data_IF_927429705528
#
_entry.id   IF_927429705528
#
_cell.length_a   1.000
_cell.length_b   1.000
_cell.length_c   1.000
_cell.angle_alpha   90.00
_cell.angle_beta   90.00
_cell.angle_gamma   90.00
#
_symmetry.space_group_name_H-M   'P 1'
#
loop_
_entity.id
_entity.type
_entity.pdbx_description
1 polymer ?
#
# COMPACT_ATOMS: atom_id res chain seq x y z
N UNK A 1 4.60 34.93 24.43
CA UNK A 1 5.54 34.52 23.61
C UNK A 1 4.99 34.39 21.79
N UNK A 2 5.51 35.76 21.33
CA UNK A 2 5.71 35.56 19.95
C UNK A 2 6.74 35.21 19.29
N UNK A 3 6.59 35.13 17.90
CA UNK A 3 6.94 34.45 16.61
C UNK A 3 7.82 33.64 16.63
N UNK A 4 6.98 32.66 14.97
CA UNK A 4 8.63 32.72 13.97
C UNK A 4 7.26 32.95 12.65
N UNK A 5 7.30 33.84 11.73
CA UNK A 5 7.03 33.92 10.75
C UNK A 5 7.41 32.69 9.80
N UNK A 6 6.90 31.77 8.90
CA UNK A 6 7.06 31.22 7.67
C UNK A 6 6.34 31.87 6.59
N UNK A 7 7.38 32.54 5.92
CA UNK A 7 7.28 33.12 4.40
C UNK A 7 6.48 32.35 3.24
N UNK A 8 5.55 32.23 3.10
CA UNK A 8 4.69 31.78 1.73
C UNK A 8 5.16 32.94 0.73
N UNK A 9 6.39 32.54 0.13
CA UNK A 9 6.72 33.21 -1.72
C UNK A 9 5.31 32.81 -2.44
N UNK A 10 4.19 33.96 -2.05
CA UNK A 10 3.19 33.62 -3.04
C UNK A 10 3.12 34.11 -4.54
N UNK A 11 3.72 33.84 -5.56
CA UNK A 11 4.10 33.91 -6.92
C UNK A 11 2.52 33.82 -7.92
N UNK A 12 1.76 34.58 -7.63
CA UNK A 12 0.41 34.17 -8.08
C UNK A 12 -1.25 33.57 -7.26
N UNK A 13 -1.59 34.48 -7.02
CA UNK A 13 -2.90 33.90 -6.11
C UNK A 13 -3.71 33.37 -7.68
N UNK A 14 -3.47 31.64 -6.82
CA UNK A 14 -4.62 31.18 -7.84
C UNK A 14 -5.80 31.20 -7.24
N UNK A 15 -7.37 31.32 -7.81
CA UNK A 15 -8.73 31.58 -7.97
C UNK A 15 -9.31 30.91 -7.45
N UNK A 16 -8.48 29.80 -6.63
CA UNK A 16 -8.58 28.72 -5.98
C UNK A 16 -7.90 28.22 -4.58
N UNK A 17 -7.24 28.46 -3.57
CA UNK A 17 -6.72 27.82 -2.56
C UNK A 17 -6.42 26.83 -2.78
N UNK A 18 -5.83 26.40 -3.66
CA UNK A 18 -5.63 24.82 -3.66
C UNK A 18 -4.00 23.96 -3.36
N UNK A 19 -4.33 23.37 -1.89
CA UNK A 19 -3.09 22.81 -1.30
C UNK A 19 -2.84 21.43 -2.12
N UNK A 20 -1.29 21.32 -2.52
CA UNK A 20 -0.73 20.51 -2.82
C UNK A 20 -0.33 19.39 -1.36
N UNK A 21 -0.81 18.28 -0.92
CA UNK A 21 -0.56 18.02 0.44
C UNK A 21 0.09 16.47 0.16
N UNK A 22 -0.25 15.98 -1.07
CA UNK A 22 0.54 14.54 -0.76
C UNK A 22 0.81 14.15 -2.32
N UNK A 23 1.89 13.08 -2.77
CA UNK A 23 2.26 12.70 -3.86
C UNK A 23 2.19 11.31 -4.24
N UNK A 24 1.56 10.67 -4.77
CA UNK A 24 2.35 9.49 -5.61
C UNK A 24 3.17 9.31 -6.77
N UNK A 25 4.26 8.99 -6.58
CA UNK A 25 4.62 8.76 -7.97
C UNK A 25 5.57 7.37 -7.79
N UNK A 26 4.60 6.47 -7.33
CA UNK A 26 4.70 5.19 -7.35
C UNK A 26 4.31 4.36 -8.29
N UNK A 27 3.10 4.76 -8.75
CA UNK A 27 2.51 4.75 -10.02
C UNK A 27 2.46 5.25 -11.45
N UNK A 28 1.68 4.73 -12.41
CA UNK A 28 2.14 5.78 -13.72
C UNK A 28 0.63 5.33 -14.08
N UNK A 29 -0.68 6.71 -14.36
CA UNK A 29 0.44 7.90 -13.95
C UNK A 29 0.89 8.08 -12.58
N UNK A 30 1.49 9.00 -12.66
CA UNK A 30 1.77 9.95 -10.88
C UNK A 30 0.34 10.66 -10.63
N UNK A 31 -0.22 10.30 -9.24
CA UNK A 31 -0.97 11.04 -8.57
C UNK A 31 -0.88 11.44 -7.60
N UNK A 32 -1.33 12.94 -7.62
CA UNK A 32 -1.41 13.59 -6.43
C UNK A 32 -2.51 14.27 -5.56
N UNK A 33 -2.71 14.37 -4.08
CA UNK A 33 -3.41 14.87 -3.82
C UNK A 33 -3.60 16.38 -3.57
N UNK A 34 -4.36 16.39 -3.77
CA UNK A 34 -5.08 18.16 -3.87
C UNK A 34 -6.56 18.43 -2.75
N UNK A 35 -6.27 19.48 -2.15
CA UNK A 35 -7.22 20.08 -1.12
C UNK A 35 -7.97 21.33 -1.45
N UNK A 36 -9.18 21.44 -1.57
CA UNK A 36 -9.79 22.56 -1.96
C UNK A 36 -9.66 23.28 -0.38
N UNK A 37 -8.66 24.47 -0.14
CA UNK A 37 -8.47 25.40 1.36
C UNK A 37 -9.59 25.85 1.20
N UNK A 38 -10.88 26.18 1.10
CA UNK A 38 -12.51 26.83 0.88
C UNK A 38 -13.34 25.49 1.05
N UNK A 39 -13.16 24.50 0.70
CA UNK A 39 -14.49 23.41 1.33
C UNK A 39 -13.44 22.59 2.15
N UNK A 40 -12.33 22.01 2.37
CA UNK A 40 -11.87 21.10 3.21
C UNK A 40 -12.12 19.84 1.88
N UNK A 41 -12.50 19.80 0.71
CA UNK A 41 -12.52 18.73 0.10
C UNK A 41 -10.95 18.22 -0.17
N UNK A 42 -10.71 16.97 -0.27
CA UNK A 42 -9.55 15.89 -0.41
C UNK A 42 -9.62 15.42 -1.69
N UNK A 43 -8.93 15.19 -2.61
CA UNK A 43 -9.01 14.13 -4.13
C UNK A 43 -7.70 13.93 -4.51
N UNK A 44 -7.72 12.25 -5.17
CA UNK A 44 -6.65 12.00 -5.58
C UNK A 44 -6.88 11.95 -6.87
N UNK A 45 -6.00 12.94 -7.44
CA UNK A 45 -6.18 13.22 -9.13
C UNK A 45 -4.44 12.95 -9.72
N UNK A 46 -4.78 12.02 -10.61
CA UNK A 46 -3.59 11.82 -11.87
C UNK A 46 -3.01 13.15 -12.76
N UNK A 47 -1.61 13.19 -12.94
CA UNK A 47 -1.15 13.79 -13.49
C UNK A 47 -1.76 14.22 -15.08
N UNK A 48 -1.85 14.72 -15.84
CA UNK A 48 -3.10 14.99 -16.89
C UNK A 48 -4.74 15.20 -16.19
N UNK A 49 -5.22 15.06 -15.20
CA UNK A 49 -6.25 15.38 -14.43
C UNK A 49 -6.74 16.52 -14.28
N UNK A 50 -8.30 17.08 -13.62
CA UNK A 50 -8.68 17.83 -13.15
C UNK A 50 -9.12 18.15 -11.65
N UNK A 51 -9.35 18.98 -11.16
CA UNK A 51 -9.28 19.16 -9.61
C UNK A 51 -9.55 20.99 -9.32
N UNK A 52 -11.04 21.19 -8.76
CA UNK A 52 -11.74 22.48 -8.59
C UNK A 52 -11.75 23.08 -9.63
N UNK A 53 -12.19 22.63 -11.31
CA UNK A 53 -11.52 23.28 -12.08
C UNK A 53 -10.13 24.01 -12.75
N UNK A 54 -9.36 23.47 -12.10
CA UNK A 54 -7.24 23.53 -12.57
C UNK A 54 -7.47 21.79 -13.19
N UNK A 55 -6.53 22.14 -14.09
CA UNK A 55 -5.67 20.66 -14.98
C UNK A 55 -4.18 20.46 -14.29
N UNK A 56 -4.49 19.13 -13.82
CA UNK A 56 -2.54 19.03 -13.21
C UNK A 56 -2.20 18.62 -14.47
N UNK A 57 -1.02 19.91 -14.88
CA UNK A 57 0.06 19.36 -16.31
C UNK A 57 1.22 18.77 -15.96
N UNK A 58 1.78 18.94 -14.34
CA UNK A 58 2.97 18.23 -14.27
C UNK A 58 3.61 18.26 -12.83
N UNK A 59 4.16 17.33 -12.94
CA UNK A 59 4.70 17.48 -11.23
C UNK A 59 6.27 16.82 -11.62
N UNK A 60 6.81 17.69 -11.00
CA UNK A 60 8.47 18.11 -10.66
C UNK A 60 8.85 17.26 -9.44
N UNK A 61 9.25 16.48 -9.56
CA UNK A 61 9.50 15.23 -8.54
C UNK A 61 11.55 16.32 -7.59
N UNK A 62 11.87 16.57 -8.54
CA UNK A 62 12.97 17.49 -8.18
C UNK A 62 13.02 18.67 -7.31
N UNK A 63 11.84 19.45 -7.70
CA UNK A 63 11.57 20.62 -6.77
C UNK A 63 10.26 20.32 -5.77
N UNK A 64 9.33 19.38 -5.43
CA UNK A 64 8.22 19.05 -5.49
C UNK A 64 7.05 19.74 -5.30
N UNK A 65 7.26 20.06 -6.64
CA UNK A 65 6.53 21.42 -7.54
C UNK A 65 5.40 20.50 -8.18
N UNK A 66 3.99 21.34 -7.87
CA UNK A 66 2.98 20.47 -8.85
C UNK A 66 2.75 22.16 -10.19
N UNK A 67 2.65 21.68 -11.51
CA UNK A 67 1.77 22.95 -12.12
C UNK A 67 0.62 22.40 -12.59
N UNK A 68 -0.51 23.54 -12.14
CA UNK A 68 -1.54 23.97 -12.78
C UNK A 68 -1.88 25.23 -13.34
N UNK A 69 -2.93 24.22 -14.29
CA UNK A 69 -3.34 25.36 -15.36
C UNK A 69 -4.82 25.27 -15.27
N UNK A 70 -5.66 26.70 -15.75
CA UNK A 70 -6.43 27.09 -16.07
C UNK A 70 -6.98 27.85 -17.16
N UNK A 71 -7.19 27.48 -18.25
CA UNK A 71 -7.14 27.90 -19.63
C UNK A 71 -6.05 28.35 -19.94
N UNK A 72 -5.83 29.59 -20.00
CA UNK A 72 -4.13 30.37 -20.32
C UNK A 72 -3.48 30.21 -19.11
N UNK A 73 -3.82 30.44 -17.74
CA UNK A 73 -3.09 30.68 -16.45
C UNK A 73 -2.65 29.43 -16.15
N UNK A 74 -1.26 29.30 -15.68
CA UNK A 74 -0.84 28.43 -14.77
C UNK A 74 0.03 28.49 -13.28
N UNK A 75 -0.23 28.00 -12.59
CA UNK A 75 0.23 27.98 -11.20
C UNK A 75 1.11 27.07 -10.44
N UNK A 76 2.43 27.03 -9.93
CA UNK A 76 3.11 26.23 -9.89
C UNK A 76 2.92 26.65 -8.43
N UNK A 77 2.68 25.33 -7.71
CA UNK A 77 2.18 24.31 -6.34
C UNK A 77 2.96 24.18 -5.33
N UNK A 78 3.68 24.21 -4.92
CA UNK A 78 4.88 23.56 -3.82
C UNK A 78 4.14 22.65 -3.03
N UNK A 79 4.53 21.45 -1.99
CA UNK A 79 4.46 20.43 -1.75
C UNK A 79 4.23 21.39 -0.02
N UNK A 80 2.70 21.77 0.68
CA UNK A 80 3.22 22.63 2.24
C UNK A 80 3.37 21.10 3.16
N UNK A 81 4.66 21.66 3.60
CA UNK A 81 5.01 20.58 4.74
C UNK A 81 4.25 19.53 5.06
N UNK A 82 5.01 18.53 3.97
CA UNK A 82 5.34 17.37 5.20
C UNK A 82 4.64 16.47 4.96
N UNK A 83 3.97 15.83 3.69
CA UNK A 83 3.88 14.19 3.50
C UNK A 83 3.82 14.36 2.23
N UNK A 84 4.27 13.80 1.56
CA UNK A 84 5.05 12.72 0.37
C UNK A 84 4.39 11.46 0.67
N UNK A 85 2.63 11.38 0.71
CA UNK A 85 1.86 10.34 0.81
C UNK A 85 2.40 9.84 -0.57
N UNK A 86 3.29 8.78 -0.33
CA UNK A 86 2.81 7.88 -1.37
C UNK A 86 1.55 7.42 -1.56
N UNK A 87 0.81 7.64 -2.74
CA UNK A 87 -0.09 6.46 -2.66
C UNK A 87 -0.11 5.72 -2.63
N UNK A 88 -0.50 4.45 -2.49
CA UNK A 88 0.22 3.38 -1.25
C UNK A 88 -0.03 3.09 -0.02
N UNK A 89 0.17 2.09 0.22
CA UNK A 89 -0.49 1.49 1.44
C UNK A 89 0.26 2.47 2.71
N UNK A 90 -0.78 2.61 3.67
CA UNK A 90 0.10 3.58 5.02
C UNK A 90 1.20 2.58 5.86
N UNK A 91 2.31 2.83 6.50
CA UNK A 91 3.28 2.56 7.13
C UNK A 91 2.10 1.03 8.16
N UNK A 92 1.07 1.40 8.23
CA UNK A 92 0.26 1.04 9.52
C UNK A 92 -0.69 0.01 9.14
N UNK A 93 -1.38 0.21 7.63
CA UNK A 93 -1.78 -0.77 6.55
C UNK A 93 -0.75 -1.82 6.49
N UNK A 94 0.22 -1.53 6.03
CA UNK A 94 1.12 -2.23 5.54
C UNK A 94 1.56 -3.34 6.50
N UNK A 95 2.31 -3.02 7.88
CA UNK A 95 2.08 -3.55 8.73
C UNK A 95 1.58 -4.47 9.03
N UNK A 96 -0.22 -4.08 8.86
CA UNK A 96 -1.29 -5.09 9.11
C UNK A 96 -1.12 -6.01 8.24
N UNK A 97 -1.40 -5.97 6.61
CA UNK A 97 -0.91 -7.01 5.57
C UNK A 97 -0.04 -8.10 6.45
N UNK A 98 0.64 -7.51 6.82
CA UNK A 98 2.84 -8.30 6.69
C UNK A 98 1.79 -9.25 7.98
N UNK A 99 1.75 -8.50 9.01
CA UNK A 99 1.26 -9.50 9.96
C UNK A 99 0.56 -10.52 9.82
N UNK A 100 -0.69 -10.24 8.86
CA UNK A 100 -1.93 -11.12 8.41
C UNK A 100 -1.09 -12.38 7.71
N UNK A 101 -0.58 -12.09 7.06
CA UNK A 101 0.03 -12.82 6.31
C UNK A 101 1.20 -14.10 7.02
N UNK A 102 1.75 -13.30 7.62
CA UNK A 102 2.92 -14.15 8.62
C UNK A 102 2.32 -15.02 9.42
N UNK A 103 1.02 -14.15 9.63
CA UNK A 103 -0.15 -15.45 10.90
C UNK A 103 -0.51 -16.16 10.32
N UNK A 104 -1.29 -16.34 8.98
CA UNK A 104 -1.80 -17.52 8.31
C UNK A 104 -0.59 -18.25 8.06
N UNK A 105 0.24 -17.82 7.76
CA UNK A 105 1.54 -18.95 7.40
C UNK A 105 1.92 -19.56 8.35
N UNK A 106 2.31 -19.15 9.69
CA UNK A 106 2.16 -20.28 10.71
C UNK A 106 1.15 -20.84 11.54
N UNK A 107 -0.19 -20.35 10.74
CA UNK A 107 -1.12 -21.43 11.03
C UNK A 107 -0.81 -22.78 10.14
N UNK A 108 -0.53 -22.40 8.70
CA UNK A 108 -0.14 -23.42 8.01
C UNK A 108 0.57 -24.20 7.94
N UNK A 109 2.04 -23.39 8.49
CA UNK A 109 3.01 -24.38 9.46
C UNK A 109 3.00 -25.52 10.26
N UNK A 110 2.15 -24.75 11.38
CA UNK A 110 1.79 -25.74 12.45
C UNK A 110 0.97 -26.72 11.84
N UNK A 111 0.22 -26.10 10.88
CA UNK A 111 -1.28 -27.83 10.41
C UNK A 111 -0.27 -28.59 9.48
N UNK A 112 0.54 -28.41 8.90
CA UNK A 112 1.46 -29.18 8.61
C UNK A 112 2.17 -30.15 9.08
N UNK A 113 2.64 -29.31 10.08
CA UNK A 113 3.37 -30.16 11.34
C UNK A 113 2.89 -31.05 11.55
N UNK A 114 1.46 -31.09 12.51
CA UNK A 114 0.39 -31.82 13.12
C UNK A 114 0.31 -33.00 11.81
N UNK A 115 -0.05 -32.55 10.36
CA UNK A 115 -0.39 -33.84 9.81
C UNK A 115 0.77 -34.85 9.56
N UNK A 116 1.73 -34.18 9.21
CA UNK A 116 2.87 -35.13 9.48
C UNK A 116 3.19 -36.05 10.40
N UNK A 117 2.96 -35.41 12.08
CA UNK A 117 2.75 -36.38 12.82
C UNK A 117 1.69 -37.29 13.18
N UNK A 118 1.25 -36.48 12.95
CA UNK A 118 -0.27 -37.68 12.83
C UNK A 118 -0.17 -38.89 11.47
N UNK A 119 0.10 -38.88 10.49
CA UNK A 119 -0.31 -39.68 9.44
C UNK A 119 1.09 -39.88 8.97
N UNK A 120 2.26 -39.57 9.48
CA UNK A 120 3.28 -40.15 9.33
C UNK A 120 4.30 -40.19 7.58
N UNK A 121 3.35 -39.09 7.00
CA UNK A 121 3.89 -38.20 5.41
C UNK A 121 5.09 -37.03 5.89
N UNK A 122 5.53 -37.10 4.69
CA UNK A 122 6.37 -35.84 4.70
C UNK A 122 5.66 -34.73 3.74
N UNK A 123 4.47 -34.85 2.98
CA UNK A 123 4.10 -33.43 1.98
C UNK A 123 2.51 -33.68 2.22
N UNK A 124 1.83 -32.37 2.41
CA UNK A 124 0.64 -32.35 2.47
C UNK A 124 -0.25 -31.01 1.89
N UNK A 125 -0.93 -31.09 0.98
CA UNK A 125 -1.39 -30.31 0.44
C UNK A 125 -2.31 -29.34 1.05
N UNK A 126 -2.97 -27.81 0.84
CA UNK A 126 -2.92 -26.78 1.23
C UNK A 126 -4.80 -27.46 1.77
N UNK A 127 -5.17 -27.76 0.49
CA UNK A 127 -6.52 -28.14 0.82
C UNK A 127 -7.14 -29.58 1.68
N UNK A 128 -5.89 -30.27 2.44
CA UNK A 128 -6.21 -31.24 3.07
C UNK A 128 -6.00 -30.62 4.95
N UNK A 129 -5.37 -29.31 4.75
CA UNK A 129 -5.29 -28.78 5.94
C UNK A 129 -6.37 -27.33 6.54
N UNK A 130 -7.15 -26.88 5.08
CA UNK A 130 -7.86 -25.86 5.17
C UNK A 130 -9.09 -26.23 4.56
N UNK A 131 -10.15 -26.18 5.99
CA UNK A 131 -11.80 -26.69 5.18
C UNK A 131 -12.61 -26.34 6.49
N UNK A 132 -13.70 -26.96 6.02
CA UNK A 132 -15.29 -27.07 7.09
C UNK A 132 -15.07 -28.47 7.66
N UNK A 133 -14.55 -29.34 7.43
CA UNK A 133 -14.68 -31.03 7.63
C UNK A 133 -13.81 -30.80 9.03
N UNK A 134 -14.21 -32.03 10.03
CA UNK A 134 -13.68 -32.75 11.13
C UNK A 134 -12.29 -32.67 11.26
N UNK A 135 -11.43 -33.18 10.01
CA UNK A 135 -10.03 -33.61 9.59
C UNK A 135 -9.70 -32.47 8.89
N UNK A 136 -9.33 -30.99 8.96
CA UNK A 136 -8.99 -29.74 8.77
C UNK A 136 -8.08 -29.04 10.14
N UNK A 137 -7.20 -29.06 9.98
CA UNK A 137 -6.70 -28.00 11.37
C UNK A 137 -7.55 -26.13 11.40
N UNK A 138 -7.62 -26.01 9.83
CA UNK A 138 -7.38 -24.74 9.78
C UNK A 138 -8.82 -24.52 9.44
N UNK A 139 -10.19 -23.54 9.79
CA UNK A 139 -11.52 -23.85 9.55
C UNK A 139 -11.22 -22.74 7.75
N UNK A 140 -10.87 -21.51 7.80
CA UNK A 140 -10.31 -20.95 6.61
C UNK A 140 -9.65 -20.16 7.08
N UNK A 141 -8.61 -20.14 5.71
CA UNK A 141 -7.76 -18.80 5.73
C UNK A 141 -8.61 -17.26 5.11
N UNK A 142 -8.09 -16.53 5.81
CA UNK A 142 -8.54 -14.96 5.26
C UNK A 142 -7.04 -14.27 4.74
N UNK A 143 -7.00 -14.22 3.12
CA UNK A 143 -6.05 -13.49 2.10
C UNK A 143 -6.34 -12.04 2.93
N UNK A 144 -4.81 -11.40 3.16
CA UNK A 144 -4.93 -10.47 3.61
C UNK A 144 -4.81 -9.05 2.77
N UNK A 145 -4.12 -9.51 1.70
CA UNK A 145 -4.60 -8.88 0.47
C UNK A 145 -4.37 -9.22 -1.11
N UNK A 146 -4.89 -10.63 -1.21
CA UNK A 146 -4.99 -11.21 -2.77
C UNK A 146 -4.10 -12.49 -2.83
N UNK A 147 -3.41 -12.60 -1.69
CA UNK A 147 -2.21 -13.70 -1.43
C UNK A 147 -3.04 -14.98 -1.74
N UNK A 148 -2.34 -15.97 -2.74
CA UNK A 148 -2.52 -17.33 -2.97
C UNK A 148 -1.51 -18.21 -2.47
N UNK A 149 -2.62 -18.78 -1.32
CA UNK A 149 -1.35 -19.78 -0.69
C UNK A 149 -1.49 -21.31 -1.28
N UNK A 150 -2.71 -21.42 -1.89
CA UNK A 150 -2.20 -22.80 -2.44
C UNK A 150 -1.27 -22.92 -3.27
N UNK A 151 -0.70 -22.32 -3.75
CA UNK A 151 0.79 -22.86 -4.22
C UNK A 151 1.84 -22.79 -3.13
N UNK A 152 1.38 -23.31 -2.29
CA UNK A 152 2.68 -23.23 -1.03
C UNK A 152 3.04 -24.65 -1.52
N UNK A 153 4.63 -25.57 -1.28
CA UNK A 153 4.61 -26.41 -1.22
C UNK A 153 5.13 -26.63 -0.04
N UNK A 154 3.99 -27.29 1.03
CA UNK A 154 4.25 -27.85 2.30
C UNK A 154 5.03 -29.25 2.56
N UNK A 155 6.31 -29.43 2.60
CA UNK A 155 7.07 -30.46 2.45
C UNK A 155 8.21 -30.63 3.81
N UNK A 156 8.23 -31.58 4.34
CA UNK A 156 8.93 -31.78 5.58
C UNK A 156 10.24 -32.09 5.12
N UNK A 157 11.38 -31.16 5.22
CA UNK A 157 12.67 -31.43 5.36
C UNK A 157 13.35 -31.39 6.37
N UNK A 158 14.36 -31.59 5.78
CA UNK A 158 15.73 -30.86 7.15
C UNK A 158 16.33 -29.48 6.81
N UNK A 159 15.97 -29.17 6.15
CA UNK A 159 16.43 -28.12 5.53
C UNK A 159 15.50 -26.53 5.03
N UNK A 160 15.59 -25.31 5.51
CA UNK A 160 14.82 -24.27 5.58
C UNK A 160 14.19 -24.26 4.49
N UNK A 161 12.82 -23.83 4.36
CA UNK A 161 12.20 -23.47 2.98
C UNK A 161 11.50 -21.91 3.46
N UNK A 162 11.52 -21.08 2.06
CA UNK A 162 11.74 -20.21 1.87
C UNK A 162 10.59 -19.69 1.09
N UNK A 163 9.45 -19.35 1.33
CA UNK A 163 8.67 -18.52 0.57
C UNK A 163 8.60 -17.32 0.52
N UNK A 164 7.97 -16.22 -0.63
CA UNK A 164 7.87 -14.89 -0.83
C UNK A 164 6.86 -14.91 -1.37
N UNK A 165 6.16 -13.74 -0.90
CA UNK A 165 4.10 -13.34 -0.93
C UNK A 165 4.75 -11.81 -1.60
N UNK A 166 4.06 -11.93 -2.96
CA UNK A 166 3.52 -10.35 -2.94
C UNK A 166 2.33 -10.39 -3.28
N UNK A 167 1.55 -9.48 -2.20
CA UNK A 167 0.28 -9.36 -2.21
C UNK A 167 -0.20 -8.15 -3.74
N UNK A 168 -1.59 -8.18 -3.73
CA UNK A 168 -1.62 -7.29 -4.81
C UNK A 168 -1.90 -5.78 -5.00
N UNK A 169 -1.72 -4.91 -3.90
CA UNK A 169 -1.07 -3.93 -3.62
C UNK A 169 0.50 -3.59 -3.20
N UNK A 170 1.62 -4.89 -3.44
CA UNK A 170 2.91 -4.84 -3.53
C UNK A 170 3.27 -5.10 -2.62
N UNK A 171 3.02 -5.63 -1.47
CA UNK A 171 3.53 -5.73 -0.48
C UNK A 171 4.31 -7.16 -0.50
N UNK A 172 5.74 -7.05 0.12
CA UNK A 172 6.61 -8.01 0.01
C UNK A 172 6.66 -8.81 1.65
N UNK A 173 6.18 -10.21 1.28
CA UNK A 173 6.69 -11.20 2.69
C UNK A 173 6.97 -12.39 2.29
N UNK A 174 8.10 -11.97 3.17
CA UNK A 174 9.30 -13.47 3.00
C UNK A 174 9.31 -14.10 4.74
N UNK A 175 8.98 -15.36 4.32
CA UNK A 175 8.51 -16.32 5.43
C UNK A 175 9.84 -17.27 5.05
N UNK A 176 10.32 -17.85 6.22
CA UNK A 176 11.42 -18.83 6.45
C UNK A 176 10.77 -20.23 7.66
N UNK A 177 10.36 -21.21 6.84
CA UNK A 177 9.75 -22.52 7.82
C UNK A 177 11.04 -23.33 8.38
N UNK A 178 11.36 -23.37 9.41
CA UNK A 178 12.84 -23.81 10.21
C UNK A 178 12.49 -25.78 10.16
#
# INVERSE_FOLDING_TARGET
MPVLAGFAVVLGAAPVEIEFASVDASGDPVRVSLVDATTKEREWVKVGGRFAGCEVRAYDAGRQMLKLARGEETWEVALQAGVIAKAGLSEEERAGIEKQVLNNLRQLTAAADQYFLEHGVSTVKIDQLVGTGPSHYIKALKPADGEDYAVLDLTQTGAPQEWFFRTSRGVEVRYTRQ
#
